data_IF_694585838732
#
_entry.id   IF_694585838732
#
_cell.length_a   1.000
_cell.length_b   1.000
_cell.length_c   1.000
_cell.angle_alpha   90.00
_cell.angle_beta   90.00
_cell.angle_gamma   90.00
#
_symmetry.space_group_name_H-M   'P 1'
#
loop_
_entity.id
_entity.type
_entity.pdbx_description
1 polymer ?
#
# COMPACT_ATOMS: atom_id res chain seq x y z
N UNK A 1 7.84 -20.69 38.81
CA UNK A 1 9.24 -21.58 38.52
C UNK A 1 9.30 -22.30 37.60
N UNK A 2 9.81 -22.02 36.17
CA UNK A 2 9.68 -22.93 35.46
C UNK A 2 8.61 -22.91 34.01
N UNK A 3 8.50 -22.13 33.23
CA UNK A 3 9.10 -22.66 31.58
C UNK A 3 9.94 -21.81 30.74
N UNK A 4 10.49 -22.15 30.18
CA UNK A 4 11.43 -21.29 28.94
C UNK A 4 10.66 -21.60 27.58
N UNK A 5 10.50 -21.24 27.09
CA UNK A 5 10.82 -20.62 25.23
C UNK A 5 10.99 -19.67 24.54
N UNK A 6 12.68 -20.12 24.35
CA UNK A 6 13.16 -20.13 23.15
C UNK A 6 12.68 -18.84 22.14
N UNK A 7 13.80 -18.13 22.02
CA UNK A 7 14.46 -17.45 20.74
C UNK A 7 14.41 -17.95 19.88
N UNK A 8 13.83 -17.81 18.23
CA UNK A 8 14.14 -17.90 17.17
C UNK A 8 14.06 -16.66 16.53
N UNK A 9 14.95 -16.05 16.07
CA UNK A 9 15.90 -16.50 14.64
C UNK A 9 15.50 -16.57 13.42
N UNK A 10 15.90 -15.75 12.89
CA UNK A 10 16.19 -15.75 10.96
C UNK A 10 14.69 -15.72 10.21
N UNK A 11 14.60 -14.22 9.99
CA UNK A 11 13.88 -14.16 8.34
C UNK A 11 14.10 -12.89 8.53
N UNK A 12 14.09 -11.95 7.34
CA UNK A 12 14.47 -12.32 6.23
C UNK A 12 15.52 -10.77 5.74
N UNK A 13 16.65 -11.02 5.22
CA UNK A 13 17.44 -10.36 4.33
C UNK A 13 16.78 -11.05 3.04
N UNK A 14 16.69 -9.86 1.99
CA UNK A 14 16.73 -9.65 0.78
C UNK A 14 15.31 -9.10 -0.22
N UNK A 15 15.55 -7.97 -0.96
CA UNK A 15 16.70 -8.05 -1.84
C UNK A 15 16.77 -6.56 -2.74
N UNK A 16 17.93 -6.33 -3.20
CA UNK A 16 18.15 -4.98 -3.86
C UNK A 16 18.06 -5.31 -5.16
N UNK A 17 18.15 -4.56 -6.22
CA UNK A 17 18.69 -3.64 -7.01
C UNK A 17 18.21 -3.47 -8.26
N UNK A 18 17.88 -1.87 -8.97
CA UNK A 18 18.66 -1.10 -10.07
C UNK A 18 18.19 -1.54 -11.34
N UNK A 19 17.95 -0.51 -12.61
CA UNK A 19 18.12 0.66 -12.65
C UNK A 19 17.62 0.71 -14.58
N UNK A 20 17.42 2.23 -14.67
CA UNK A 20 17.64 2.73 -16.28
C UNK A 20 16.45 2.81 -17.22
N UNK A 21 16.09 4.10 -17.62
CA UNK A 21 16.02 4.87 -18.37
C UNK A 21 15.66 4.23 -19.66
N UNK A 22 14.93 4.71 -20.27
CA UNK A 22 14.08 5.27 -21.91
C UNK A 22 13.54 6.61 -22.51
N UNK A 23 14.24 7.11 -23.07
CA UNK A 23 13.76 8.73 -23.57
C UNK A 23 13.14 8.46 -24.88
N UNK A 24 11.88 9.32 -24.73
CA UNK A 24 11.57 9.53 -26.02
C UNK A 24 10.56 10.68 -25.67
N UNK A 25 10.66 11.83 -26.54
CA UNK A 25 10.07 12.74 -26.82
C UNK A 25 8.62 12.35 -27.73
N UNK A 26 7.42 13.41 -27.23
CA UNK A 26 6.28 13.88 -28.39
C UNK A 26 5.58 14.90 -27.58
N UNK A 27 4.88 16.14 -27.56
CA UNK A 27 4.20 16.33 -27.33
C UNK A 27 3.21 16.35 -28.71
N UNK A 28 1.68 16.31 -28.27
CA UNK A 28 0.81 16.57 -29.37
C UNK A 28 -0.68 16.82 -28.48
N UNK A 29 -1.40 17.97 -28.53
CA UNK A 29 -2.66 19.06 -27.54
C UNK A 29 -3.91 18.58 -28.64
N UNK A 30 -4.90 17.94 -27.92
CA UNK A 30 -6.10 18.74 -28.40
C UNK A 30 -7.51 18.03 -27.69
N UNK A 31 -8.41 19.05 -26.84
CA UNK A 31 -9.36 19.24 -26.96
C UNK A 31 -10.02 17.78 -26.81
N UNK A 32 -11.52 17.93 -25.69
CA UNK A 32 -12.79 17.34 -25.85
C UNK A 32 -13.47 16.59 -24.55
N UNK A 33 -14.37 17.58 -24.09
CA UNK A 33 -15.70 16.91 -23.38
C UNK A 33 -15.47 16.18 -22.56
N UNK A 34 -15.74 15.25 -21.61
CA UNK A 34 -16.85 14.63 -20.59
C UNK A 34 -17.64 13.51 -21.64
N UNK A 35 -17.33 12.72 -21.07
CA UNK A 35 -17.97 11.28 -20.53
C UNK A 35 -17.34 10.64 -19.83
N UNK A 36 -18.23 10.25 -18.34
CA UNK A 36 -18.24 9.08 -17.18
C UNK A 36 -17.94 7.94 -17.67
N UNK A 37 -16.34 8.10 -17.63
CA UNK A 37 -15.60 6.91 -17.52
C UNK A 37 -15.73 5.63 -16.60
N UNK A 38 -16.58 4.73 -15.94
CA UNK A 38 -16.28 4.04 -15.16
C UNK A 38 -14.70 3.19 -15.74
N UNK A 39 -13.48 2.91 -14.84
CA UNK A 39 -12.68 2.67 -15.58
C UNK A 39 -12.63 1.62 -16.10
N UNK A 40 -12.46 0.93 -17.09
CA UNK A 40 -12.32 -0.66 -17.45
C UNK A 40 -10.98 -0.67 -16.99
N UNK A 41 -10.57 -1.98 -16.57
CA UNK A 41 -9.62 -2.23 -15.51
C UNK A 41 -8.41 -2.20 -16.95
N UNK A 42 -8.09 -1.97 -17.83
CA UNK A 42 -6.81 -2.45 -18.30
C UNK A 42 -5.99 -3.15 -17.17
N UNK A 43 -5.63 -4.51 -17.54
CA UNK A 43 -4.66 -5.24 -16.91
C UNK A 43 -3.56 -5.21 -17.40
N UNK A 44 -2.68 -4.04 -17.28
CA UNK A 44 -1.27 -3.44 -17.28
C UNK A 44 -0.84 -4.77 -16.71
N UNK A 45 0.24 -5.39 -17.06
CA UNK A 45 1.53 -6.27 -16.06
C UNK A 45 2.08 -5.56 -15.27
N UNK A 46 1.19 -4.89 -14.49
CA UNK A 46 1.63 -4.33 -12.80
C UNK A 46 0.70 -4.72 -12.11
N UNK A 47 0.47 -5.12 -10.92
CA UNK A 47 -0.53 -5.12 -10.24
C UNK A 47 -1.10 -4.13 -9.71
N UNK A 48 -2.26 -4.02 -9.10
CA UNK A 48 -3.68 -3.44 -8.65
C UNK A 48 -3.38 -2.87 -7.17
N UNK A 49 -3.57 -1.47 -6.26
CA UNK A 49 -3.88 -1.42 -5.08
C UNK A 49 -5.46 -0.74 -4.84
N UNK A 50 -6.03 -1.06 -4.57
CA UNK A 50 -7.21 -0.85 -3.85
C UNK A 50 -7.37 -0.22 -2.28
N UNK A 51 -7.93 1.14 -2.59
CA UNK A 51 -7.99 1.92 -1.44
C UNK A 51 -9.74 2.16 -1.21
N UNK A 52 -9.95 1.73 0.13
CA UNK A 52 -11.44 2.24 0.63
C UNK A 52 -11.14 3.01 1.85
N UNK A 53 -11.88 4.56 1.34
CA UNK A 53 -11.89 5.21 2.39
C UNK A 53 -12.87 6.06 1.95
N UNK A 54 -13.67 6.56 3.18
CA UNK A 54 -14.88 7.67 3.06
C UNK A 54 -15.92 7.14 2.42
N UNK A 55 -16.22 5.70 2.46
CA UNK A 55 -17.02 5.01 1.85
C UNK A 55 -16.48 5.11 -0.02
N UNK A 56 -16.00 5.49 -0.22
CA UNK A 56 -14.84 5.97 -1.66
C UNK A 56 -14.14 4.21 -1.49
N UNK A 57 -14.50 3.94 -3.28
CA UNK A 57 -13.11 2.74 -3.52
C UNK A 57 -12.27 3.33 -4.71
N UNK A 58 -11.05 3.32 -4.30
CA UNK A 58 -10.37 3.68 -5.61
C UNK A 58 -9.20 2.43 -6.19
N UNK A 59 -9.08 2.13 -7.25
CA UNK A 59 -7.88 1.00 -7.44
C UNK A 59 -7.29 2.45 -8.26
N UNK A 60 -5.44 2.18 -8.23
CA UNK A 60 -4.62 2.58 -8.82
C UNK A 60 -3.46 1.61 -9.18
N UNK A 61 -3.00 1.53 -10.36
CA UNK A 61 -1.70 0.36 -10.85
C UNK A 61 -0.82 0.48 -9.54
N UNK A 62 -0.66 -0.59 -8.88
CA UNK A 62 0.78 -0.80 -8.08
C UNK A 62 1.89 -0.32 -8.66
N UNK A 63 2.87 0.58 -7.61
CA UNK A 63 4.13 1.04 -8.26
C UNK A 63 5.49 0.15 -7.01
N UNK A 64 6.22 -0.27 -7.85
CA UNK A 64 7.36 -0.69 -7.02
C UNK A 64 7.90 -0.22 -6.27
N UNK A 65 8.02 -0.44 -4.89
CA UNK A 65 8.63 0.47 -3.81
C UNK A 65 7.58 1.76 -2.96
N UNK A 66 6.51 1.51 -3.58
CA UNK A 66 5.52 2.65 -3.17
C UNK A 66 4.54 2.04 -1.89
N UNK A 67 4.33 2.84 -1.35
CA UNK A 67 3.57 2.48 0.48
C UNK A 67 2.01 2.37 -0.20
N UNK A 68 1.31 1.90 0.83
CA UNK A 68 -0.27 1.78 0.55
C UNK A 68 -1.17 3.36 0.93
N UNK A 69 -0.05 4.21 1.58
CA UNK A 69 -0.46 5.66 1.56
C UNK A 69 -0.05 6.35 0.64
N UNK A 70 0.90 6.07 0.27
CA UNK A 70 1.32 7.16 -1.33
C UNK A 70 0.36 6.83 -2.37
N UNK A 71 0.32 5.03 -2.39
CA UNK A 71 -0.85 4.94 -3.58
C UNK A 71 -2.06 5.53 -3.36
N UNK A 72 -2.89 5.45 -2.25
CA UNK A 72 -3.88 6.65 -1.77
C UNK A 72 -3.83 8.01 -1.75
N UNK A 73 -2.72 8.58 -1.86
CA UNK A 73 -2.48 9.95 -2.08
C UNK A 73 -2.41 10.11 -3.60
N UNK A 74 -1.91 9.57 -4.42
CA UNK A 74 -1.83 9.43 -5.61
C UNK A 74 -3.36 8.92 -6.42
N UNK A 75 -4.10 8.37 -5.61
CA UNK A 75 -5.43 8.03 -6.22
C UNK A 75 -5.85 9.31 -6.15
N UNK A 76 -5.42 10.33 -5.35
CA UNK A 76 -6.33 11.76 -5.06
C UNK A 76 -7.47 11.54 -3.70
N UNK A 77 -6.45 10.42 -2.97
CA UNK A 77 -7.22 10.61 -1.73
C UNK A 77 -6.68 11.10 -0.77
N UNK A 78 -7.05 11.48 0.34
CA UNK A 78 -6.24 12.29 1.76
C UNK A 78 -6.72 11.21 3.10
N UNK A 79 -6.08 10.13 3.20
CA UNK A 79 -6.33 9.55 4.23
C UNK A 79 -5.47 9.72 5.41
N UNK A 80 -6.02 9.95 6.37
CA UNK A 80 -5.69 9.85 8.01
C UNK A 80 -3.74 9.56 8.06
N UNK A 81 -3.07 10.62 8.65
CA UNK A 81 -1.75 10.38 8.82
C UNK A 81 -1.47 11.97 9.38
N UNK A 82 0.28 10.89 10.06
CA UNK A 82 0.64 11.89 11.16
C UNK A 82 2.64 11.96 10.78
N UNK A 83 3.06 10.93 11.22
CA UNK A 83 4.36 10.51 11.44
C UNK A 83 5.16 10.26 10.18
N UNK A 84 4.51 9.35 9.53
CA UNK A 84 5.34 8.58 8.23
C UNK A 84 6.87 8.29 8.63
N UNK A 85 6.68 7.45 10.37
CA UNK A 85 7.57 6.81 10.80
C UNK A 85 7.17 5.31 11.31
N UNK A 86 5.90 5.43 11.40
CA UNK A 86 5.78 3.92 11.89
C UNK A 86 5.51 3.83 13.26
N UNK A 87 5.49 4.93 14.11
CA UNK A 87 5.29 5.28 15.42
C UNK A 87 4.12 5.69 15.91
N UNK A 88 2.89 6.04 15.19
CA UNK A 88 2.00 7.10 15.90
C UNK A 88 0.43 6.24 15.40
N UNK A 89 0.50 5.43 14.46
CA UNK A 89 -0.99 4.45 14.27
C UNK A 89 -1.70 5.52 14.09
N UNK A 90 -1.74 6.51 13.32
CA UNK A 90 -2.85 7.18 12.51
C UNK A 90 -3.18 6.99 11.41
N UNK A 91 -2.17 5.76 10.53
CA UNK A 91 -2.02 5.83 8.90
C UNK A 91 -2.42 4.17 9.50
N UNK A 92 -3.18 3.32 10.10
CA UNK A 92 -3.40 2.36 9.93
C UNK A 92 -4.54 2.03 9.42
N UNK A 93 -4.75 0.82 8.78
CA UNK A 93 -5.92 -0.02 8.01
C UNK A 93 -5.92 -1.47 8.25
N UNK A 94 -6.89 -1.99 7.24
CA UNK A 94 -6.80 -3.46 7.71
C UNK A 94 -6.94 -4.10 6.21
N UNK A 95 -6.17 -5.19 5.93
CA UNK A 95 -6.10 -5.71 5.15
C UNK A 95 -7.08 -6.37 4.61
N UNK A 96 -8.13 -6.10 3.29
CA UNK A 96 -8.98 -6.61 3.18
C UNK A 96 -8.59 -7.87 2.06
N UNK A 97 -7.80 -8.23 1.16
CA UNK A 97 -7.30 -8.52 0.25
C UNK A 97 -5.56 -8.41 0.35
N UNK A 98 -4.92 -9.58 -0.13
CA UNK A 98 -3.39 -9.61 -0.52
C UNK A 98 -2.71 -9.27 1.03
N UNK A 99 -1.52 -9.11 0.52
CA UNK A 99 -0.72 -9.04 1.29
C UNK A 99 0.49 -7.75 1.12
N UNK A 100 0.89 -6.95 1.95
CA UNK A 100 2.01 -6.17 2.55
C UNK A 100 3.05 -6.57 3.15
N UNK A 101 4.40 -5.52 3.36
CA UNK A 101 5.43 -5.87 4.22
C UNK A 101 5.39 -4.48 4.99
N UNK A 102 5.77 -4.00 6.02
CA UNK A 102 5.81 -3.05 6.77
C UNK A 102 7.33 -3.11 6.81
N UNK A 103 7.72 -1.71 6.27
CA UNK A 103 9.05 -1.51 6.55
C UNK A 103 9.69 -1.52 8.01
N UNK A 104 8.71 -0.87 9.51
CA UNK A 104 8.88 0.11 9.94
C UNK A 104 7.67 -0.42 10.74
N UNK A 105 7.26 -0.76 12.36
CA UNK A 105 6.21 -1.09 12.95
C UNK A 105 6.73 -0.73 13.96
N UNK A 106 6.27 0.42 14.93
CA UNK A 106 6.20 0.26 16.54
C UNK A 106 5.11 1.04 16.73
N UNK A 107 4.60 0.84 16.73
CA UNK A 107 2.59 1.45 16.50
C UNK A 107 1.85 0.29 17.26
N UNK A 108 1.90 -1.01 16.44
CA UNK A 108 0.96 -1.94 15.88
C UNK A 108 1.28 -3.22 16.85
N UNK A 109 1.01 -3.69 17.59
CA UNK A 109 0.94 -4.72 18.59
C UNK A 109 0.91 -6.34 17.37
N UNK A 110 1.64 -7.54 17.64
CA UNK A 110 1.64 -8.24 17.10
C UNK A 110 0.37 -8.81 16.52
N UNK A 111 -0.62 -9.09 17.62
CA UNK A 111 -2.31 -9.06 17.47
C UNK A 111 -2.81 -8.39 16.56
N UNK A 112 -2.97 -7.23 16.53
CA UNK A 112 -3.10 -6.41 15.43
C UNK A 112 -3.02 -6.86 14.02
N UNK A 113 -1.80 -6.51 13.95
CA UNK A 113 -0.92 -7.10 12.67
C UNK A 113 -1.58 -8.37 12.34
N UNK A 114 -1.66 -9.71 12.60
CA UNK A 114 -2.11 -10.84 12.73
C UNK A 114 -3.65 -10.90 12.44
N UNK A 115 -4.31 -9.75 12.98
CA UNK A 115 -5.54 -9.57 12.40
C UNK A 115 -5.40 -8.82 10.95
N UNK A 116 -4.64 -8.49 10.57
CA UNK A 116 -4.66 -7.84 9.30
C UNK A 116 -4.78 -6.10 9.26
N UNK A 117 -4.22 -5.99 10.38
CA UNK A 117 -4.21 -4.19 10.49
C UNK A 117 -2.47 -3.90 10.10
N UNK A 118 -2.48 -2.81 9.44
CA UNK A 118 -1.01 -2.36 8.69
C UNK A 118 -0.51 -1.03 8.99
N UNK A 119 0.24 -0.48 9.33
CA UNK A 119 0.75 0.63 8.73
C UNK A 119 0.89 1.08 7.47
N UNK A 120 -0.44 2.04 6.97
CA UNK A 120 0.01 2.17 5.46
C UNK A 120 0.86 3.21 5.07
N UNK A 121 1.55 3.98 5.63
CA UNK A 121 2.35 4.97 5.57
C UNK A 121 3.78 3.96 5.47
N UNK A 122 3.79 2.88 6.14
CA UNK A 122 5.25 2.10 6.07
C UNK A 122 4.49 1.09 5.39
N UNK A 123 3.96 0.01 5.00
CA UNK A 123 3.49 -0.73 4.39
C UNK A 123 3.43 -0.96 2.67
N UNK A 124 4.38 -1.81 2.08
CA UNK A 124 4.29 -1.78 0.82
C UNK A 124 4.04 -2.80 0.48
N UNK A 125 3.15 -3.44 -0.90
CA UNK A 125 2.52 -4.55 -1.68
C UNK A 125 3.48 -5.28 -2.00
N UNK A 126 3.32 -6.46 -1.66
CA UNK A 126 4.56 -7.66 -1.70
C UNK A 126 3.86 -8.67 -2.90
N UNK A 127 2.23 -8.71 -2.87
CA UNK A 127 1.22 -9.25 -3.76
C UNK A 127 1.11 -8.15 -5.64
N UNK A 128 0.54 -9.14 -6.20
CA UNK A 128 -0.56 -8.62 -7.51
C UNK A 128 -1.54 -7.26 -7.14
N UNK A 129 -2.46 -7.93 -6.33
CA UNK A 129 -3.18 -7.30 -6.41
C UNK A 129 -3.27 -7.50 -4.46
N UNK A 130 -3.67 -6.03 -4.01
CA UNK A 130 -4.29 -6.19 -2.99
C UNK A 130 -5.23 -4.79 -2.35
N UNK A 131 -5.59 -4.85 -1.28
CA UNK A 131 -6.96 -4.13 -1.24
C UNK A 131 -6.70 -3.69 0.30
N UNK A 132 -6.87 -2.24 0.65
CA UNK A 132 -6.84 -1.71 2.47
C UNK A 132 -7.94 -1.04 2.22
N UNK A 133 -8.82 -1.21 3.43
CA UNK A 133 -9.61 -0.30 3.95
C UNK A 133 -9.28 0.69 5.61
N UNK A 134 -9.35 1.74 5.12
CA UNK A 134 -9.57 2.82 6.40
C UNK A 134 -10.59 2.87 7.06
N UNK A 135 -11.95 2.27 6.46
CA UNK A 135 -13.32 2.35 6.94
C UNK A 135 -13.36 1.16 8.35
N UNK A 136 -12.47 0.67 8.84
CA UNK A 136 -13.02 -0.35 9.71
C UNK A 136 -13.27 -0.04 11.02
N UNK A 137 -14.98 -0.48 11.33
CA UNK A 137 -15.23 0.33 12.72
C UNK A 137 -15.74 -0.68 13.25
#
# INVERSE_FOLDING_TARGET
MTRTRRSDATARRYYHFRRMLFSLHQNASAQGSSMTAEPVPTAEPGGKVTILFERERVSVPRRPNETLLESARRAGMTPPFSCEAGNCGTCMAKLLEGTATMRVNDALDDDEVAEGYVLTCQAVPDCDTVTVSYDDD
#
